data_IF_009105046223
#
_entry.id   IF_009105046223
#
_cell.length_a   1.000
_cell.length_b   1.000
_cell.length_c   1.000
_cell.angle_alpha   90.00
_cell.angle_beta   90.00
_cell.angle_gamma   90.00
#
_symmetry.space_group_name_H-M   'P 1'
#
loop_
_entity.id
_entity.type
_entity.pdbx_description
1 polymer ?
#
# COMPACT_ATOMS: atom_id res chain seq x y z
N UNK A 1 -3.95 17.99 -1.52
CA UNK A 1 -2.33 17.08 -2.40
C UNK A 1 -2.63 17.00 -4.05
N UNK A 2 -3.84 15.95 -4.08
CA UNK A 2 -4.39 14.89 -5.14
C UNK A 2 -4.52 15.93 -6.25
N UNK A 3 -5.20 17.28 -5.86
CA UNK A 3 -5.71 17.92 -7.17
C UNK A 3 -4.49 18.67 -8.06
N UNK A 4 -3.53 18.97 -7.21
CA UNK A 4 -2.28 19.39 -7.58
C UNK A 4 -1.31 17.99 -8.59
N UNK A 5 -1.27 16.90 -7.76
CA UNK A 5 -0.54 16.16 -8.21
C UNK A 5 -1.09 15.51 -9.66
N UNK A 6 -2.22 15.25 -9.45
CA UNK A 6 -3.00 14.87 -10.98
C UNK A 6 -3.65 15.70 -11.68
N UNK A 7 -3.61 16.63 -11.24
CA UNK A 7 -3.73 18.04 -12.83
C UNK A 7 -3.11 18.81 -12.93
N UNK A 8 -2.41 18.89 -11.84
CA UNK A 8 -1.03 20.50 -12.08
C UNK A 8 -1.94 21.47 -11.47
N UNK A 9 -3.12 21.46 -10.45
CA UNK A 9 -3.55 22.47 -10.12
C UNK A 9 -3.15 23.33 -8.73
N UNK A 10 -2.67 24.61 -8.25
CA UNK A 10 -2.14 24.84 -6.87
C UNK A 10 -3.51 25.61 -6.31
N UNK A 11 -4.16 26.37 -7.17
CA UNK A 11 -5.02 27.16 -6.79
C UNK A 11 -5.73 26.57 -5.54
N UNK A 12 -6.28 25.63 -5.26
CA UNK A 12 -6.75 25.29 -3.86
C UNK A 12 -6.13 24.91 -2.55
N UNK A 13 -4.22 24.67 -3.09
CA UNK A 13 -3.42 24.79 -2.11
C UNK A 13 -3.40 26.35 -1.59
N UNK A 14 -3.32 26.93 -1.89
CA UNK A 14 -3.13 28.75 -2.46
C UNK A 14 -4.18 29.36 -1.14
N UNK A 15 -5.50 28.52 -2.14
CA UNK A 15 -6.35 29.26 -1.34
C UNK A 15 -7.02 29.18 0.19
N UNK A 16 -6.60 27.54 0.06
CA UNK A 16 -7.35 26.71 1.56
C UNK A 16 -5.98 26.79 2.83
N UNK A 17 -4.61 27.14 2.40
CA UNK A 17 -3.40 26.89 3.17
C UNK A 17 -3.70 27.84 4.51
N UNK A 18 -3.97 28.88 4.35
CA UNK A 18 -4.74 29.66 5.80
C UNK A 18 -6.06 29.17 6.44
N UNK A 19 -6.37 28.45 6.08
CA UNK A 19 -7.33 27.87 6.75
C UNK A 19 -6.73 26.21 7.35
N UNK A 20 -6.16 25.52 6.07
CA UNK A 20 -5.60 24.36 7.10
C UNK A 20 -4.65 24.83 8.07
N UNK A 21 -3.68 25.61 8.11
CA UNK A 21 -2.63 26.19 9.12
C UNK A 21 -3.58 26.31 10.27
N UNK A 22 -4.77 26.93 10.39
CA UNK A 22 -5.26 27.08 11.53
C UNK A 22 -5.54 26.09 12.13
N UNK A 23 -6.05 25.02 11.28
CA UNK A 23 -6.91 23.95 11.71
C UNK A 23 -5.44 22.92 12.56
N UNK A 24 -4.65 23.35 11.76
CA UNK A 24 -3.41 22.53 12.34
C UNK A 24 -2.76 23.00 13.66
N UNK A 25 -2.50 24.20 13.67
CA UNK A 25 -2.11 25.00 14.92
C UNK A 25 -3.41 24.65 15.85
N UNK A 26 -4.25 24.68 15.79
CA UNK A 26 -5.73 24.06 16.78
C UNK A 26 -5.25 22.73 17.14
N UNK A 27 -5.17 21.94 16.06
CA UNK A 27 -4.93 20.59 16.49
C UNK A 27 -3.68 19.88 17.43
N UNK A 28 -3.28 21.23 17.33
CA UNK A 28 -1.67 20.93 18.36
C UNK A 28 -1.69 21.60 19.52
N UNK A 29 -2.37 22.51 19.53
CA UNK A 29 -2.63 23.69 20.57
C UNK A 29 -3.41 22.26 21.31
N UNK A 30 -4.51 21.64 21.15
CA UNK A 30 -5.60 21.64 22.03
C UNK A 30 -5.38 19.96 22.35
N UNK A 31 -5.05 19.02 21.38
CA UNK A 31 -4.52 17.64 21.35
C UNK A 31 -3.51 17.04 21.54
N UNK A 32 -2.58 18.17 21.50
CA UNK A 32 -1.04 17.47 21.61
C UNK A 32 -0.59 17.38 22.96
N UNK A 33 -0.25 15.98 23.59
CA UNK A 33 0.28 15.52 25.07
C UNK A 33 1.50 14.81 24.86
N UNK A 34 2.19 15.40 25.38
CA UNK A 34 3.72 13.99 25.70
C UNK A 34 3.94 14.01 23.66
N UNK A 35 3.81 14.93 23.45
CA UNK A 35 4.37 14.72 21.45
C UNK A 35 3.63 13.95 20.70
N UNK A 36 2.67 13.69 21.01
CA UNK A 36 1.34 12.92 20.57
C UNK A 36 -0.04 13.38 20.44
N UNK A 37 -0.87 13.50 19.34
CA UNK A 37 -2.08 14.06 19.38
C UNK A 37 -2.73 12.58 19.47
N UNK A 38 -4.01 13.40 21.18
CA UNK A 38 -4.71 12.14 21.57
C UNK A 38 -6.24 12.03 21.20
N UNK A 39 -6.26 13.14 19.84
CA UNK A 39 -7.72 13.35 19.71
C UNK A 39 -8.18 12.18 18.34
N UNK A 40 -8.84 11.12 18.72
CA UNK A 40 -9.08 10.10 17.65
C UNK A 40 -10.69 9.67 18.62
N UNK A 41 -11.48 9.11 17.04
CA UNK A 41 -13.10 8.85 17.59
C UNK A 41 -13.19 7.56 16.93
N UNK A 42 -12.96 7.17 15.93
CA UNK A 42 -13.15 5.54 15.02
C UNK A 42 -12.40 4.53 15.13
N UNK A 43 -11.06 5.19 15.18
CA UNK A 43 -10.05 4.33 14.85
C UNK A 43 -9.55 3.83 14.02
N UNK A 44 -9.29 2.78 13.53
CA UNK A 44 -9.06 2.22 12.43
C UNK A 44 -10.71 0.79 12.00
N UNK A 45 -11.54 1.93 11.58
CA UNK A 45 -13.30 1.76 11.23
C UNK A 45 -12.99 0.24 10.21
N UNK A 46 -14.20 -0.37 10.61
CA UNK A 46 -14.58 -2.02 10.15
C UNK A 46 -13.12 -2.71 9.74
N UNK A 47 -12.43 -2.80 10.48
CA UNK A 47 -11.61 -3.98 10.75
C UNK A 47 -12.28 -5.35 10.63
N UNK A 48 -11.74 -6.47 9.79
CA UNK A 48 -12.89 -7.55 9.50
C UNK A 48 -13.03 -8.41 10.77
N UNK A 49 -14.35 -8.41 11.02
CA UNK A 49 -14.54 -8.67 12.67
C UNK A 49 -14.16 -10.16 12.42
N UNK A 50 -13.97 -10.82 13.72
CA UNK A 50 -13.83 -12.78 13.89
C UNK A 50 -14.89 -13.35 13.84
N UNK A 51 -16.47 -12.95 13.33
CA UNK A 51 -17.40 -13.12 13.27
C UNK A 51 -18.01 -12.61 12.28
N UNK A 52 -18.75 -13.47 11.14
CA UNK A 52 -19.43 -12.57 10.27
C UNK A 52 -21.16 -11.78 10.56
N UNK A 53 -21.49 -12.03 11.21
CA UNK A 53 -22.79 -12.27 12.03
C UNK A 53 -22.32 -10.21 12.85
N UNK A 54 -21.12 -10.25 13.10
CA UNK A 54 -20.63 -8.61 13.65
C UNK A 54 -20.05 -7.66 12.76
N UNK A 55 -21.09 -6.32 13.56
CA UNK A 55 -20.08 -5.24 12.50
C UNK A 55 -18.85 -4.69 12.96
N UNK A 56 -18.45 -5.15 14.10
CA UNK A 56 -16.98 -4.43 14.95
C UNK A 56 -16.03 -5.94 15.50
N UNK A 57 -15.56 -5.70 15.50
CA UNK A 57 -14.38 -6.94 15.90
C UNK A 57 -14.71 -6.76 17.83
N UNK A 58 -14.62 -7.95 18.67
CA UNK A 58 -14.47 -7.42 19.53
C UNK A 58 -13.28 -7.45 20.50
N UNK A 59 -12.79 -8.55 19.57
CA UNK A 59 -11.06 -8.98 19.98
C UNK A 59 -9.99 -7.34 19.91
N UNK A 60 -9.51 -7.38 20.85
CA UNK A 60 -8.94 -5.98 21.33
C UNK A 60 -7.65 -6.23 20.49
N UNK A 61 -6.83 -7.07 20.52
CA UNK A 61 -5.59 -7.57 19.40
C UNK A 61 -5.57 -7.70 18.07
N UNK A 62 -6.94 -7.04 17.34
CA UNK A 62 -7.57 -6.72 16.55
C UNK A 62 -7.57 -5.24 16.35
N UNK A 63 -7.79 -4.03 17.27
CA UNK A 63 -8.03 -3.13 17.29
C UNK A 63 -6.43 -1.91 17.89
N UNK A 64 -6.41 -1.04 16.41
CA UNK A 64 -5.42 -0.65 16.43
C UNK A 64 -5.62 0.82 17.61
N UNK A 65 -4.33 1.28 18.78
CA UNK A 65 -4.75 2.46 19.21
C UNK A 65 -4.82 3.83 18.35
N UNK A 66 -5.58 4.99 18.71
CA UNK A 66 -6.18 5.72 17.97
C UNK A 66 -5.69 6.30 18.05
N UNK A 67 -4.78 6.93 19.55
CA UNK A 67 -3.36 7.57 19.56
C UNK A 67 -2.54 7.60 18.82
N UNK A 68 -2.25 6.23 18.31
CA UNK A 68 -1.02 5.92 17.33
C UNK A 68 -1.54 6.39 16.17
N UNK A 69 -2.67 5.97 15.44
CA UNK A 69 -3.66 6.53 14.08
C UNK A 69 -3.69 8.09 13.66
N UNK A 70 -4.23 8.69 15.17
CA UNK A 70 -4.23 10.19 14.98
C UNK A 70 -3.14 10.91 14.75
N UNK A 71 -1.75 10.78 15.79
CA UNK A 71 -0.32 11.18 15.60
C UNK A 71 -0.10 10.82 14.35
N UNK A 72 -0.11 9.48 13.83
CA UNK A 72 0.59 9.26 12.65
C UNK A 72 0.23 9.83 11.46
N UNK A 73 -1.52 10.15 11.29
CA UNK A 73 -1.68 11.18 10.30
C UNK A 73 -1.64 12.33 10.74
N UNK A 74 -0.93 13.20 11.68
CA UNK A 74 -0.92 14.35 11.97
C UNK A 74 0.41 14.52 11.65
N UNK A 75 1.28 14.28 11.46
CA UNK A 75 2.71 13.40 11.14
C UNK A 75 2.88 13.79 9.67
N UNK A 76 1.94 13.01 8.68
CA UNK A 76 1.57 12.67 7.87
C UNK A 76 1.11 14.42 6.93
N UNK A 77 0.66 14.73 7.79
CA UNK A 77 0.02 16.30 8.02
C UNK A 77 1.08 16.97 7.57
N UNK A 78 1.82 17.22 8.72
CA UNK A 78 2.76 18.12 8.99
C UNK A 78 3.71 18.18 7.14
N UNK A 79 4.23 16.46 7.08
CA UNK A 79 4.75 16.91 6.24
C UNK A 79 4.19 17.14 4.79
N UNK A 80 2.78 16.91 4.52
CA UNK A 80 2.65 18.13 3.16
C UNK A 80 2.00 19.41 3.59
N UNK A 81 1.85 19.60 4.55
CA UNK A 81 1.81 21.60 5.19
C UNK A 81 3.63 21.87 4.94
N UNK A 82 4.77 21.21 4.96
CA UNK A 82 5.87 21.77 4.81
C UNK A 82 5.92 21.98 3.09
N UNK A 83 5.35 20.44 2.41
CA UNK A 83 5.19 20.81 0.95
C UNK A 83 4.78 22.12 0.38
N UNK A 84 3.61 22.53 0.36
CA UNK A 84 2.75 23.14 0.24
C UNK A 84 3.05 24.69 1.30
N UNK A 85 3.64 25.06 2.23
CA UNK A 85 4.24 26.05 2.67
C UNK A 85 5.87 26.17 1.50
N UNK A 86 6.24 25.07 0.97
CA UNK A 86 7.52 25.06 -0.03
C UNK A 86 6.96 25.51 -1.24
N UNK A 87 5.60 25.44 -1.54
CA UNK A 87 5.20 25.99 -3.01
C UNK A 87 4.69 27.21 -3.05
N UNK A 88 4.43 27.97 -1.76
CA UNK A 88 3.78 29.00 -1.46
C UNK A 88 5.12 30.41 -1.34
N UNK A 89 6.76 29.59 -0.98
CA UNK A 89 7.66 30.23 -0.17
C UNK A 89 7.63 31.04 1.01
N UNK A 90 7.03 29.92 1.75
CA UNK A 90 6.59 30.38 2.88
C UNK A 90 7.71 29.34 3.58
N UNK A 91 8.71 29.95 4.44
CA UNK A 91 9.97 29.71 4.69
C UNK A 91 9.67 29.32 6.27
N UNK A 92 9.17 30.32 6.79
CA UNK A 92 9.08 30.07 8.66
C UNK A 92 8.15 29.23 8.62
N UNK A 93 6.81 28.67 7.84
CA UNK A 93 5.80 27.75 8.08
C UNK A 93 6.98 26.02 8.03
N UNK A 94 7.16 26.22 6.55
CA UNK A 94 8.13 25.07 5.70
C UNK A 94 8.50 24.57 7.13
N UNK A 95 9.62 25.41 7.84
CA UNK A 95 10.61 24.97 8.86
C UNK A 95 10.16 24.70 10.04
N UNK A 96 8.94 25.22 10.55
CA UNK A 96 8.51 24.85 11.69
C UNK A 96 7.29 23.61 12.02
N UNK A 97 6.90 23.30 10.42
CA UNK A 97 5.88 21.82 10.18
C UNK A 97 7.36 20.65 9.98
N UNK A 98 8.26 21.05 9.42
CA UNK A 98 9.46 20.30 9.49
C UNK A 98 10.15 20.21 10.90
N UNK A 99 10.23 21.23 12.21
CA UNK A 99 10.61 21.15 13.41
C UNK A 99 9.81 19.56 14.02
N UNK A 100 8.15 20.02 14.24
CA UNK A 100 7.37 19.63 14.44
C UNK A 100 6.73 18.12 13.90
N UNK A 101 7.51 17.91 12.60
CA UNK A 101 7.28 16.27 12.10
C UNK A 101 8.05 15.95 12.89
N UNK A 102 9.68 16.06 13.19
CA UNK A 102 10.77 15.54 13.56
C UNK A 102 10.62 15.15 15.21
N UNK A 103 10.52 16.26 15.52
CA UNK A 103 10.04 16.08 17.01
C UNK A 103 8.62 14.88 17.46
N UNK A 104 7.76 14.59 16.64
CA UNK A 104 6.68 13.89 17.03
C UNK A 104 7.01 13.00 16.60
N UNK A 105 7.54 12.21 15.35
CA UNK A 105 8.42 10.93 14.91
C UNK A 105 9.28 10.49 15.99
N UNK A 106 9.80 11.28 16.93
CA UNK A 106 10.61 11.06 17.92
C UNK A 106 9.96 10.39 19.42
N UNK A 107 8.75 10.97 19.42
CA UNK A 107 7.48 10.87 20.82
C UNK A 107 6.92 9.54 20.29
N UNK A 108 6.74 9.64 18.94
CA UNK A 108 5.70 8.74 18.54
C UNK A 108 6.49 7.01 18.48
N UNK A 109 8.29 6.84 18.24
CA UNK A 109 8.81 6.07 18.39
C UNK A 109 8.99 5.50 19.81
N UNK A 110 9.55 6.94 20.68
CA UNK A 110 9.68 6.12 22.05
C UNK A 110 8.23 5.55 22.47
N UNK A 111 7.35 5.68 22.10
CA UNK A 111 6.04 5.05 22.18
C UNK A 111 5.52 3.83 21.88
N UNK A 112 5.79 4.57 21.02
CA UNK A 112 4.83 2.56 20.16
C UNK A 112 6.07 1.94 19.69
N UNK A 113 6.85 2.27 19.17
CA UNK A 113 8.33 0.91 18.27
C UNK A 113 8.76 0.32 19.35
N UNK A 114 8.58 -0.90 19.60
CA UNK A 114 9.22 -2.16 20.53
C UNK A 114 10.44 -3.26 19.92
N UNK A 115 11.53 -2.75 20.60
CA UNK A 115 12.29 -3.53 19.86
C UNK A 115 12.35 -4.74 21.13
N UNK A 116 12.47 -6.02 20.67
CA UNK A 116 12.61 -7.31 21.37
C UNK A 116 13.75 -7.71 20.70
N UNK A 117 14.84 -8.05 20.99
CA UNK A 117 16.05 -8.90 20.78
C UNK A 117 15.94 -10.30 21.21
N UNK A 118 15.58 -11.27 20.31
CA UNK A 118 15.92 -12.64 20.08
C UNK A 118 17.12 -12.88 21.79
N UNK A 119 16.45 -13.93 22.95
CA UNK A 119 17.49 -14.50 23.54
C UNK A 119 18.45 -15.40 23.26
N UNK A 120 18.53 -15.40 22.12
CA UNK A 120 19.68 -16.23 21.36
C UNK A 120 20.42 -15.49 21.51
N UNK A 121 21.84 -16.62 22.00
CA UNK A 121 23.56 -16.21 22.67
C UNK A 121 24.02 -15.84 21.07
N UNK A 122 23.19 -16.43 19.31
CA UNK A 122 23.74 -16.25 18.62
C UNK A 122 22.22 -15.48 17.25
N UNK A 123 23.13 -14.39 16.69
CA UNK A 123 22.50 -13.41 16.60
C UNK A 123 21.97 -14.14 14.48
N UNK A 124 20.99 -14.04 14.37
CA UNK A 124 20.27 -14.59 13.59
C UNK A 124 19.99 -15.79 13.52
N UNK A 125 19.20 -16.64 15.16
CA UNK A 125 18.76 -18.31 14.92
C UNK A 125 17.15 -17.61 14.72
N UNK A 126 17.01 -18.50 13.93
CA UNK A 126 15.83 -18.26 12.82
C UNK A 126 14.43 -19.23 14.19
N UNK A 127 14.92 -19.87 14.76
CA UNK A 127 14.24 -20.02 16.30
C UNK A 127 13.77 -19.21 17.37
N UNK A 128 14.51 -18.11 17.45
CA UNK A 128 14.19 -16.48 18.53
C UNK A 128 14.67 -15.48 17.68
N UNK A 129 13.47 -15.26 16.60
CA UNK A 129 13.80 -13.89 15.85
C UNK A 129 13.68 -12.28 16.56
N UNK A 130 14.59 -11.46 16.03
CA UNK A 130 14.01 -10.16 16.86
C UNK A 130 12.85 -9.50 16.46
N UNK A 131 12.04 -9.52 17.22
CA UNK A 131 10.29 -8.88 17.13
C UNK A 131 10.63 -7.14 17.30
N UNK A 132 11.01 -6.78 15.97
CA UNK A 132 10.51 -5.25 16.25
C UNK A 132 8.97 -5.11 15.75
N UNK A 133 8.11 -4.53 16.17
CA UNK A 133 6.91 -4.35 15.90
C UNK A 133 6.70 -2.61 16.64
N UNK A 134 4.91 -2.46 16.10
CA UNK A 134 4.60 -1.33 17.10
C UNK A 134 3.39 -1.55 17.70
N UNK A 135 2.93 -1.53 18.84
CA UNK A 135 2.29 -1.42 19.44
C UNK A 135 2.38 -2.75 19.65
N UNK A 136 0.41 -2.70 19.64
CA UNK A 136 -0.32 -4.24 19.90
C UNK A 136 -0.17 -5.32 18.37
N UNK A 137 0.47 -4.98 17.38
CA UNK A 137 1.09 -5.54 16.29
C UNK A 137 0.45 -5.83 14.84
N UNK A 138 -0.97 -5.18 15.62
CA UNK A 138 -1.80 -5.05 14.07
C UNK A 138 -1.51 -4.57 12.36
N UNK A 139 -1.64 -5.16 11.92
CA UNK A 139 -1.59 -4.88 10.56
C UNK A 139 -1.51 -3.02 10.24
N UNK A 140 -2.32 -2.69 10.44
CA UNK A 140 -2.12 -1.04 10.35
C UNK A 140 -1.50 -0.10 11.45
N UNK A 141 -1.09 -1.00 12.78
CA UNK A 141 -0.37 -0.38 13.90
C UNK A 141 1.70 -0.15 12.87
N UNK A 142 1.16 -1.20 12.23
CA UNK A 142 3.07 -1.40 11.41
C UNK A 142 3.19 -1.09 10.37
N UNK A 143 2.08 -0.83 9.81
CA UNK A 143 1.74 -0.11 8.43
C UNK A 143 1.86 1.39 8.32
N UNK A 144 0.82 2.24 8.80
CA UNK A 144 1.24 3.63 8.93
C UNK A 144 2.23 4.05 9.39
N UNK A 145 2.71 3.69 10.29
CA UNK A 145 4.52 4.16 10.44
C UNK A 145 5.48 3.86 9.48
N UNK A 146 5.24 3.02 8.14
CA UNK A 146 5.85 2.62 7.25
C UNK A 146 5.47 3.48 6.27
N UNK A 147 4.34 3.96 5.85
CA UNK A 147 3.27 4.72 5.04
C UNK A 147 4.08 5.43 5.00
N UNK A 148 4.38 6.51 6.25
CA UNK A 148 4.60 7.56 6.45
C UNK A 148 5.84 8.02 7.07
N UNK A 149 6.60 7.49 6.53
CA UNK A 149 8.02 7.10 6.50
C UNK A 149 8.52 8.00 8.32
N UNK A 150 7.88 7.27 9.22
CA UNK A 150 7.94 7.61 10.96
C UNK A 150 9.21 6.15 11.21
N UNK A 151 8.78 5.28 10.57
CA UNK A 151 10.00 3.90 10.77
C UNK A 151 11.30 4.03 11.01
N UNK A 152 12.45 4.40 11.69
CA UNK A 152 13.95 4.23 11.40
C UNK A 152 14.38 3.06 10.98
N UNK A 153 15.19 3.45 9.53
CA UNK A 153 15.71 3.16 8.42
C UNK A 153 15.66 1.44 8.79
N UNK A 154 17.10 1.22 10.05
CA UNK A 154 17.66 0.08 10.45
C UNK A 154 16.36 -1.09 10.70
N UNK A 155 15.02 -0.05 11.02
CA UNK A 155 13.65 -0.94 11.82
C UNK A 155 12.84 -1.71 10.40
N UNK A 156 12.79 -0.86 9.32
CA UNK A 156 12.09 -0.83 8.41
C UNK A 156 11.23 -2.48 7.76
N UNK A 157 12.50 -3.18 7.66
CA UNK A 157 12.97 -4.40 7.36
C UNK A 157 11.71 -5.22 7.97
N UNK A 158 12.47 -5.42 9.48
CA UNK A 158 11.54 -6.09 10.45
C UNK A 158 10.32 -6.02 10.92
N UNK A 159 9.81 -4.43 10.95
CA UNK A 159 8.22 -3.94 10.93
C UNK A 159 7.57 -4.37 9.13
N UNK A 160 8.08 -4.56 8.19
CA UNK A 160 7.38 -4.66 6.97
C UNK A 160 7.61 -6.66 7.25
N UNK A 161 8.21 -7.11 7.90
CA UNK A 161 8.31 -8.56 8.05
C UNK A 161 7.29 -9.08 8.87
N UNK A 162 6.92 -7.94 9.81
CA UNK A 162 5.42 -8.13 11.02
C UNK A 162 4.45 -8.08 10.22
N UNK A 163 4.06 -7.15 8.72
CA UNK A 163 3.10 -6.87 8.21
C UNK A 163 2.78 -7.95 7.29
N UNK A 164 3.62 -8.97 7.01
CA UNK A 164 4.09 -10.04 5.81
C UNK A 164 3.53 -11.20 6.49
N UNK A 165 4.13 -11.19 7.86
CA UNK A 165 3.54 -12.31 9.01
C UNK A 165 2.09 -12.12 9.38
N UNK A 166 2.13 -11.26 9.64
CA UNK A 166 0.12 -10.57 10.51
C UNK A 166 -0.34 -11.13 9.00
N UNK A 167 -0.35 -10.54 7.87
CA UNK A 167 -1.40 -11.38 6.71
C UNK A 167 -1.32 -12.20 6.28
N UNK A 168 -0.35 -13.07 6.01
CA UNK A 168 0.24 -14.67 5.55
C UNK A 168 -0.66 -15.52 6.65
N UNK A 169 0.47 -15.12 8.10
CA UNK A 169 0.27 -16.40 9.15
C UNK A 169 -1.00 -16.61 9.99
N UNK A 170 -1.84 -14.98 10.70
CA UNK A 170 -2.58 -14.52 10.89
C UNK A 170 -3.59 -14.63 10.43
N UNK A 171 -3.87 -13.83 9.34
CA UNK A 171 -5.25 -13.16 8.40
C UNK A 171 -5.46 -14.41 7.49
N UNK A 172 -4.21 -15.56 7.26
CA UNK A 172 -4.32 -16.55 6.07
C UNK A 172 -4.35 -16.07 4.74
N UNK A 173 -4.02 -15.12 4.53
CA UNK A 173 -3.64 -14.22 3.22
C UNK A 173 -4.47 -13.35 2.49
N UNK A 174 -5.73 -12.89 3.31
CA UNK A 174 -6.38 -11.70 3.48
C UNK A 174 -6.19 -10.45 4.37
N UNK A 175 -7.16 -9.53 4.37
CA UNK A 175 -7.05 -8.17 4.72
C UNK A 175 -7.31 -8.16 6.06
N UNK A 176 -6.50 -7.81 6.98
CA UNK A 176 -6.81 -8.25 8.26
C UNK A 176 -6.48 -5.97 9.08
N UNK A 177 -6.89 -5.75 7.96
CA UNK A 177 -7.30 -3.97 8.47
C UNK A 177 -8.56 -2.78 8.34
N UNK A 178 -9.07 -1.90 8.46
CA UNK A 178 -9.82 -1.08 8.48
C UNK A 178 -9.59 -0.75 7.03
N UNK A 179 -10.51 0.69 7.03
CA UNK A 179 -10.68 2.13 5.87
C UNK A 179 -9.59 2.64 6.23
N UNK A 180 -8.55 2.90 7.46
CA UNK A 180 -7.31 3.28 7.51
C UNK A 180 -6.38 2.35 7.14
N UNK A 181 -5.79 1.57 7.63
CA UNK A 181 -4.79 0.90 7.38
C UNK A 181 -5.55 0.42 5.20
N UNK A 182 -6.32 0.00 4.85
CA UNK A 182 -6.07 -0.60 3.60
C UNK A 182 -5.99 0.74 2.49
N UNK A 183 -6.10 1.57 2.98
CA UNK A 183 -5.73 3.31 2.16
C UNK A 183 -4.12 3.13 1.37
N UNK A 184 -3.56 2.25 2.76
CA UNK A 184 -1.85 2.10 2.37
C UNK A 184 -1.02 0.50 2.14
N UNK A 185 -2.10 -0.22 2.13
CA UNK A 185 -1.80 -1.64 2.37
C UNK A 185 -1.11 -2.58 0.89
N UNK A 186 -2.14 -1.67 -0.42
CA UNK A 186 -1.13 -2.79 -1.18
C UNK A 186 0.25 -1.98 -1.65
N UNK A 187 0.27 -0.05 -1.99
CA UNK A 187 0.99 0.36 -2.36
C UNK A 187 2.33 0.41 -1.54
N UNK A 188 2.27 0.33 -0.26
CA UNK A 188 3.28 -0.15 0.79
C UNK A 188 4.00 -1.77 0.90
N UNK A 189 3.44 -2.49 0.42
CA UNK A 189 3.56 -3.48 0.04
C UNK A 189 4.66 -3.56 -1.21
N UNK A 190 4.04 -3.00 -2.20
CA UNK A 190 4.85 -3.03 -3.51
C UNK A 190 5.98 -2.09 -3.38
N UNK A 191 5.64 -1.20 -2.46
CA UNK A 191 7.28 -0.30 -2.42
C UNK A 191 8.33 -0.90 -1.74
N UNK A 192 7.68 -1.87 -0.74
CA UNK A 192 8.84 -2.64 -0.15
C UNK A 192 9.06 -4.14 -0.88
N UNK A 193 9.46 -4.52 -1.93
CA UNK A 193 9.45 -5.12 -3.03
C UNK A 193 8.22 -6.72 -2.75
N UNK A 194 7.07 -6.37 -2.35
CA UNK A 194 6.33 -7.56 -1.80
C UNK A 194 4.65 -7.61 -2.50
N UNK A 195 5.39 -7.21 -3.83
CA UNK A 195 4.00 -6.78 -4.79
C UNK A 195 3.28 -8.42 -4.98
N UNK A 196 3.90 -9.30 -4.63
CA UNK A 196 3.03 -10.68 -5.06
C UNK A 196 2.28 -10.79 -3.57
N UNK A 197 2.26 -10.27 -2.39
CA UNK A 197 1.88 -10.30 -1.43
C UNK A 197 0.45 -9.39 -1.59
N UNK A 198 0.60 -8.05 -2.06
CA UNK A 198 -0.45 -7.19 -2.71
C UNK A 198 -1.19 -7.78 -3.85
N UNK A 199 -0.55 -8.43 -4.22
CA UNK A 199 -1.60 -9.08 -5.59
C UNK A 199 -2.47 -10.35 -4.89
N UNK A 200 -1.77 -10.95 -4.13
CA UNK A 200 -2.70 -11.73 -3.26
C UNK A 200 -3.85 -11.43 -2.73
N UNK A 201 -3.33 -10.33 -1.70
CA UNK A 201 -5.14 -9.83 -1.12
C UNK A 201 -5.94 -9.18 -2.64
N UNK A 202 -5.37 -8.20 -3.33
CA UNK A 202 -6.22 -7.48 -4.64
C UNK A 202 -6.74 -9.05 -5.22
N UNK A 203 -6.84 -10.24 -5.30
CA UNK A 203 -7.08 -11.49 -6.30
C UNK A 203 -7.80 -12.14 -5.16
N UNK A 204 -7.53 -11.71 -4.02
CA UNK A 204 -8.48 -13.36 -3.33
C UNK A 204 -9.67 -12.83 -3.55
N UNK A 205 -10.83 -14.26 -3.60
CA UNK A 205 -12.19 -14.00 -3.38
C UNK A 205 -13.03 -14.66 -2.07
N UNK A 206 -12.05 -15.28 -1.13
CA UNK A 206 -12.83 -15.59 0.10
C UNK A 206 -12.51 -14.38 1.18
N UNK A 207 -13.22 -14.51 1.93
CA UNK A 207 -13.75 -13.41 3.26
C UNK A 207 -12.08 -12.92 3.93
N UNK A 208 -12.05 -11.90 4.10
CA UNK A 208 -12.57 -11.00 4.12
C UNK A 208 -11.55 -10.43 2.86
N UNK A 209 -12.19 -9.91 1.65
CA UNK A 209 -11.70 -9.35 0.33
C UNK A 209 -12.74 -8.90 -0.91
N UNK A 210 -12.24 -8.20 -1.73
CA UNK A 210 -12.68 -7.28 -2.77
C UNK A 210 -13.88 -8.20 -2.89
N UNK A 211 -12.89 -9.08 -3.90
CA UNK A 211 -13.55 -10.46 -4.53
C UNK A 211 -14.79 -11.38 -3.50
N UNK A 212 -14.24 -11.37 -2.52
CA UNK A 212 -15.66 -12.01 -1.73
C UNK A 212 -17.31 -11.10 -1.72
N UNK A 213 -16.90 -9.46 -1.42
CA UNK A 213 -17.99 -8.94 -2.15
C UNK A 213 -18.46 -8.73 -3.61
N UNK A 214 -17.52 -8.66 -4.77
CA UNK A 214 -18.30 -9.13 -5.54
C UNK A 214 -18.69 -11.20 -5.97
N UNK A 215 -18.63 -11.39 -5.41
CA UNK A 215 -18.83 -13.22 -5.52
C UNK A 215 -20.40 -13.08 -4.62
N UNK A 216 -20.24 -12.64 -3.75
CA UNK A 216 -21.78 -12.32 -3.24
C UNK A 216 -23.00 -10.76 -2.92
N UNK A 217 -22.32 -10.74 -4.95
CA UNK A 217 -23.52 -10.05 -5.48
C UNK A 217 -23.33 -8.78 -5.39
N UNK A 218 -22.29 -8.04 -4.55
CA UNK A 218 -21.59 -6.40 -4.41
C UNK A 218 -21.34 -5.44 -5.88
N UNK A 219 -22.72 -4.95 -5.90
CA UNK A 219 -22.39 -3.78 -7.37
C UNK A 219 -21.62 -2.60 -7.05
N UNK A 220 -21.45 -2.57 -6.11
CA UNK A 220 -20.67 -1.28 -5.27
C UNK A 220 -19.80 -1.84 -4.40
N UNK A 221 -18.80 -1.01 -3.41
CA UNK A 221 -18.06 -1.25 -2.38
C UNK A 221 -18.93 -1.40 -0.84
N UNK A 222 -19.02 -2.14 -0.34
CA UNK A 222 -19.57 -2.19 1.29
C UNK A 222 -19.11 -1.47 1.59
N UNK A 223 -19.70 -0.65 3.22
CA UNK A 223 -19.12 -0.29 4.25
C UNK A 223 -18.45 -1.53 5.13
N UNK A 224 -18.99 -2.44 5.22
CA UNK A 224 -18.04 -3.61 5.78
C UNK A 224 -17.42 -4.75 5.16
N UNK A 225 -16.75 -5.58 5.22
CA UNK A 225 -16.15 -6.51 4.62
C UNK A 225 -17.46 -7.42 4.55
N UNK A 226 -18.11 -8.04 5.57
CA UNK A 226 -18.82 -8.68 5.48
C UNK A 226 -20.69 -8.41 5.54
N UNK A 227 -20.83 -7.33 4.51
CA UNK A 227 -21.49 -6.42 4.57
C UNK A 227 -23.01 -6.61 3.90
N UNK A 228 -23.15 -8.53 3.52
CA UNK A 228 -23.67 -9.49 3.36
C UNK A 228 -24.56 -10.46 4.86
N UNK A 229 -24.17 -10.17 5.35
CA UNK A 229 -24.11 -10.81 6.56
C UNK A 229 -24.22 -9.79 7.91
N UNK A 230 -23.50 -8.89 8.21
CA UNK A 230 -23.56 -7.85 9.12
C UNK A 230 -25.20 -6.85 9.57
N UNK A 231 -25.84 -7.08 10.27
CA UNK A 231 -26.57 -6.02 10.99
C UNK A 231 -26.78 -4.94 9.61
N UNK A 232 -28.42 -4.89 8.74
CA UNK A 232 -28.36 -4.13 8.00
C UNK A 232 -28.33 -2.87 8.62
N UNK A 233 -28.96 -2.00 9.50
CA UNK A 233 -29.20 -1.26 10.40
C UNK A 233 -27.60 -0.35 10.47
N UNK A 234 -26.47 -0.90 9.98
CA UNK A 234 -25.30 -0.44 10.11
C UNK A 234 -24.19 -0.58 9.25
N UNK A 235 -25.24 -1.19 7.95
CA UNK A 235 -24.33 -1.35 6.61
C UNK A 235 -24.79 -0.91 5.29
N UNK A 236 -23.89 -0.15 4.63
CA UNK A 236 -24.23 0.67 3.46
C UNK A 236 -23.72 -0.38 2.36
N UNK A 237 -24.57 -0.58 1.03
CA UNK A 237 -23.98 -1.78 -0.04
C UNK A 237 -23.17 -0.78 -0.75
N UNK A 238 -22.91 0.93 -0.59
CA UNK A 238 -22.71 1.90 -1.61
C UNK A 238 -21.86 2.87 -0.44
N UNK A 239 -20.86 2.06 -0.55
CA UNK A 239 -19.26 2.77 0.85
C UNK A 239 -18.34 2.81 0.12
N UNK A 240 -17.26 4.02 -0.36
CA UNK A 240 -16.33 3.32 -0.82
C UNK A 240 -15.29 3.63 -0.01
N UNK A 241 -15.16 3.95 0.77
CA UNK A 241 -13.83 3.72 2.04
C UNK A 241 -13.21 2.72 2.24
N UNK A 242 -13.96 1.38 1.75
CA UNK A 242 -13.49 -0.19 1.91
C UNK A 242 -13.12 -0.16 0.47
N UNK A 243 -12.57 0.94 -0.91
CA UNK A 243 -11.50 0.58 -2.03
C UNK A 243 -10.57 0.30 -1.40
N UNK A 244 -9.98 1.52 -0.59
CA UNK A 244 -8.63 1.70 0.19
C UNK A 244 -7.98 2.54 -1.01
N UNK A 245 -6.90 1.56 -1.41
CA UNK A 245 -5.51 1.96 -2.64
C UNK A 245 -5.82 0.85 -3.45
N UNK A 246 -6.57 0.01 -4.10
CA UNK A 246 -6.47 -0.65 -4.51
C UNK A 246 -6.46 -0.28 -5.95
N UNK A 247 -7.51 1.07 -6.51
CA UNK A 247 -7.34 1.47 -7.79
C UNK A 247 -6.05 2.16 -8.31
N UNK A 248 -5.38 2.82 -7.17
CA UNK A 248 -4.29 3.44 -7.22
C UNK A 248 -3.21 2.30 -7.44
N UNK A 249 -3.46 1.43 -6.65
CA UNK A 249 -2.21 0.29 -7.11
C UNK A 249 -2.00 -0.10 -8.42
N UNK A 250 -3.85 -0.87 -8.92
CA UNK A 250 -3.90 -1.30 -10.57
C UNK A 250 -2.74 -0.26 -11.43
N UNK A 251 -3.35 1.04 -10.95
CA UNK A 251 -2.66 2.23 -12.23
C UNK A 251 -0.91 2.41 -11.80
N UNK A 252 -0.72 2.84 -10.69
CA UNK A 252 0.90 2.54 -9.79
C UNK A 252 1.49 1.94 -10.31
N UNK A 253 1.20 0.52 -9.33
CA UNK A 253 1.98 -0.64 -9.75
C UNK A 253 1.95 -1.18 -10.94
N UNK A 254 0.51 -2.04 -10.89
CA UNK A 254 0.42 -3.41 -12.01
C UNK A 254 0.67 -2.41 -12.93
N UNK A 255 0.04 -1.45 -13.87
CA UNK A 255 0.17 -0.65 -14.88
C UNK A 255 1.17 0.18 -15.10
N UNK A 256 2.05 0.56 -13.99
CA UNK A 256 2.93 1.71 -13.86
C UNK A 256 3.15 2.98 -13.83
N UNK A 257 1.48 3.40 -14.53
CA UNK A 257 1.37 4.89 -14.81
C UNK A 257 1.21 5.56 -13.17
N UNK A 258 2.36 7.02 -13.46
CA UNK A 258 2.29 7.85 -12.66
C UNK A 258 2.70 9.28 -13.04
N UNK A 259 2.15 10.13 -11.94
CA UNK A 259 2.90 11.47 -12.17
C UNK A 259 3.68 11.84 -11.64
N UNK A 260 4.60 12.27 -12.48
CA UNK A 260 5.96 13.14 -11.73
C UNK A 260 5.20 14.52 -10.27
N UNK A 261 6.32 13.81 -9.28
CA UNK A 261 6.28 14.78 -7.84
C UNK A 261 6.09 16.31 -8.16
N UNK A 262 7.66 16.34 -9.13
CA UNK A 262 8.23 17.71 -9.50
C UNK A 262 7.20 18.63 -10.78
N UNK A 263 7.07 17.49 -12.19
CA UNK A 263 6.19 18.10 -13.17
C UNK A 263 4.81 17.51 -13.22
N UNK A 264 4.15 17.78 -12.24
CA UNK A 264 2.81 17.27 -11.93
C UNK A 264 1.59 17.48 -13.06
N UNK A 265 0.68 16.82 -12.74
CA UNK A 265 -0.07 16.63 -13.80
C UNK A 265 -0.39 15.79 -15.02
N UNK A 266 0.51 15.09 -14.83
CA UNK A 266 1.10 14.19 -16.01
C UNK A 266 2.11 14.90 -17.26
N UNK A 267 2.28 16.24 -17.01
CA UNK A 267 3.30 16.95 -17.76
C UNK A 267 4.58 16.35 -18.18
N UNK A 268 5.19 15.55 -17.06
CA UNK A 268 6.09 13.93 -17.16
C UNK A 268 5.64 13.18 -16.53
N UNK A 269 5.65 11.80 -17.27
CA UNK A 269 4.93 10.45 -16.53
C UNK A 269 5.92 9.63 -16.25
N UNK A 270 6.29 8.55 -15.11
CA UNK A 270 6.62 7.78 -14.95
C UNK A 270 6.04 6.26 -14.97
N UNK A 271 6.44 5.96 -16.40
CA UNK A 271 6.24 4.20 -16.19
C UNK A 271 7.20 3.32 -15.56
N UNK A 272 6.54 2.16 -14.55
CA UNK A 272 7.05 1.93 -14.10
C UNK A 272 6.25 1.03 -13.55
N UNK A 273 6.13 0.04 -14.36
CA UNK A 273 5.42 -1.50 -14.12
C UNK A 273 5.80 -1.99 -13.32
N UNK A 274 5.10 -2.68 -11.91
CA UNK A 274 5.69 -4.06 -11.46
C UNK A 274 5.90 -4.81 -12.48
N UNK A 275 6.81 -6.16 -13.26
CA UNK A 275 6.88 -6.91 -14.00
C UNK A 275 6.90 -8.33 -13.17
N UNK A 276 7.37 -8.23 -11.80
CA UNK A 276 8.17 -9.12 -10.96
C UNK A 276 6.61 -10.12 -10.25
N UNK A 277 5.53 -9.35 -10.47
CA UNK A 277 4.24 -10.13 -9.66
C UNK A 277 4.25 -11.57 -10.46
N UNK A 278 4.08 -12.67 -9.75
CA UNK A 278 4.26 -14.04 -10.65
C UNK A 278 3.48 -14.09 -11.06
N UNK A 279 1.86 -14.00 -10.47
CA UNK A 279 0.55 -14.36 -10.80
C UNK A 279 -0.15 -13.62 -11.97
N UNK A 280 0.50 -12.06 -12.47
CA UNK A 280 0.22 -11.27 -12.89
C UNK A 280 0.76 -11.56 -14.61
N UNK A 281 -0.25 -11.71 -15.56
CA UNK A 281 0.37 -12.03 -16.68
C UNK A 281 0.27 -11.30 -17.80
N UNK A 282 -0.49 -10.09 -17.58
CA UNK A 282 -0.82 -9.11 -17.92
C UNK A 282 -1.66 -8.10 -17.34
N UNK A 283 -1.49 -7.03 -18.79
CA UNK A 283 -2.09 -5.41 -17.88
C UNK A 283 -2.63 -5.11 -19.38
N UNK A 284 -3.76 -4.89 -18.73
CA UNK A 284 -4.39 -3.29 -20.20
C UNK A 284 -5.09 -2.40 -19.84
N UNK A 285 -4.08 -1.28 -19.33
CA UNK A 285 -4.30 0.21 -18.74
C UNK A 285 -3.98 1.43 -19.41
N UNK A 286 -5.02 2.08 -19.10
CA UNK A 286 -5.07 3.31 -19.41
C UNK A 286 -5.53 4.86 -19.01
N UNK A 287 -5.20 5.52 -18.86
CA UNK A 287 -5.04 7.33 -18.39
C UNK A 287 -5.59 8.17 -19.07
N UNK A 288 -6.72 9.13 -18.97
CA UNK A 288 -6.80 9.76 -19.97
C UNK A 288 -6.21 11.34 -18.74
N UNK A 289 -5.44 11.66 -19.24
CA UNK A 289 -4.80 13.51 -18.74
C UNK A 289 -5.23 14.23 -18.98
N UNK A 290 -4.79 15.30 -18.39
CA UNK A 290 -5.27 16.87 -19.39
C UNK A 290 -4.32 16.87 -20.65
N UNK A 291 -3.51 16.09 -21.41
CA UNK A 291 -2.75 16.61 -22.28
C UNK A 291 -3.43 14.82 -22.94
N UNK A 292 -4.20 14.08 -22.34
CA UNK A 292 -4.77 13.22 -23.72
C UNK A 292 -4.69 11.84 -22.71
N UNK A 293 -4.47 10.26 -23.78
CA UNK A 293 -4.85 9.15 -23.19
C UNK A 293 -2.84 9.10 -22.99
N UNK A 294 -3.08 8.19 -21.81
CA UNK A 294 -1.73 7.62 -21.75
C UNK A 294 -2.04 6.15 -21.33
N UNK A 295 -1.07 5.82 -22.37
CA UNK A 295 -1.41 3.41 -22.22
C UNK A 295 -0.15 3.20 -21.53
N UNK A 296 -0.61 1.85 -20.90
CA UNK A 296 0.61 0.97 -20.36
C UNK A 296 0.04 -0.54 -20.57
N UNK A 297 0.00 -1.12 -21.42
CA UNK A 297 -0.03 -2.32 -21.98
C UNK A 297 1.12 -3.57 -22.36
N UNK A 298 0.91 -4.21 -21.24
CA UNK A 298 2.10 -5.57 -21.03
C UNK A 298 1.45 -6.99 -21.41
N UNK A 299 2.00 -7.51 -21.71
CA UNK A 299 1.79 -9.19 -21.48
C UNK A 299 3.04 -10.00 -21.27
N UNK A 300 3.50 -10.62 -20.26
CA UNK A 300 4.71 -11.17 -19.64
C UNK A 300 4.16 -12.85 -20.08
N UNK A 301 5.58 -13.40 -20.90
CA UNK A 301 6.08 -14.71 -20.81
C UNK A 301 6.73 -15.21 -19.99
N UNK A 302 7.35 -16.31 -19.78
CA UNK A 302 8.54 -17.52 -19.31
C UNK A 302 9.81 -16.12 -19.30
N UNK A 303 10.10 -15.52 -20.39
CA UNK A 303 11.61 -14.79 -20.24
C UNK A 303 11.42 -13.55 -20.89
N UNK A 304 10.16 -12.82 -21.31
CA UNK A 304 9.98 -10.90 -21.91
C UNK A 304 8.87 -10.80 -21.44
N UNK A 305 8.81 -9.12 -21.37
CA UNK A 305 7.75 -8.86 -21.61
C UNK A 305 7.25 -8.27 -22.60
N UNK A 306 6.18 -8.42 -23.52
CA UNK A 306 5.87 -7.34 -24.50
C UNK A 306 5.32 -6.25 -23.72
N UNK A 307 5.39 -4.84 -24.37
CA UNK A 307 4.71 -3.65 -23.18
C UNK A 307 4.91 -2.61 -24.65
N UNK A 308 3.29 -2.14 -25.28
CA UNK A 308 2.91 -1.05 -25.55
C UNK A 308 2.86 -0.04 -24.92
N UNK A 309 3.39 1.06 -25.23
CA UNK A 309 3.57 2.85 -24.31
C UNK A 309 2.82 3.44 -25.15
N UNK A 310 1.58 4.50 -24.88
CA UNK A 310 1.07 5.68 -25.35
C UNK A 310 1.59 6.58 -24.46
N UNK A 311 2.23 7.83 -25.26
CA UNK A 311 2.37 8.73 -24.26
C UNK A 311 1.47 10.37 -25.09
N UNK A 312 0.96 11.05 -24.52
CA UNK A 312 0.48 12.09 -25.36
C UNK A 312 1.31 13.39 -25.51
N UNK A 313 0.35 14.14 -26.99
CA UNK A 313 1.47 15.60 -27.14
C UNK A 313 1.30 16.13 -25.83
N UNK A 314 2.49 16.83 -26.12
CA UNK A 314 3.24 18.42 -25.42
C UNK A 314 3.59 17.08 -23.92
N UNK A 315 3.84 16.04 -23.88
CA UNK A 315 4.48 15.39 -22.59
C UNK A 315 5.76 14.64 -22.91
N UNK A 316 6.14 14.53 -21.76
CA UNK A 316 7.44 13.17 -21.79
C UNK A 316 7.21 12.08 -20.42
N UNK A 317 8.14 11.38 -20.79
CA UNK A 317 7.97 10.44 -19.99
C UNK A 317 9.32 9.64 -19.34
N UNK A 318 9.26 8.99 -18.34
CA UNK A 318 10.60 8.75 -18.16
C UNK A 318 10.13 6.96 -17.79
N UNK A 319 11.06 5.68 -18.52
CA UNK A 319 10.50 4.55 -18.74
C UNK A 319 11.48 3.37 -17.80
N UNK A 320 11.10 3.01 -16.64
CA UNK A 320 11.88 2.02 -15.67
C UNK A 320 11.65 0.62 -16.32
N UNK A 321 13.34 0.39 -16.47
CA UNK A 321 13.43 -1.13 -17.00
C UNK A 321 13.33 -1.77 -15.70
N UNK A 322 13.19 -2.96 -15.76
CA UNK A 322 13.78 -4.00 -14.71
C UNK A 322 15.22 -4.41 -14.73
N UNK A 323 15.97 -3.77 -14.97
CA UNK A 323 17.53 -4.28 -15.25
C UNK A 323 17.97 -2.63 -14.41
N UNK A 324 17.17 -2.02 -14.43
CA UNK A 324 17.40 -0.85 -13.16
C UNK A 324 17.52 0.60 -14.29
N UNK A 325 17.91 0.17 -15.76
CA UNK A 325 17.72 1.31 -16.55
C UNK A 325 16.34 1.90 -16.81
N UNK A 326 16.92 3.43 -17.52
CA UNK A 326 15.85 4.72 -17.36
C UNK A 326 15.92 5.27 -18.87
N UNK A 327 14.65 5.32 -19.00
CA UNK A 327 14.76 5.74 -20.79
C UNK A 327 14.08 7.06 -20.91
N UNK A 328 14.50 8.46 -21.16
CA UNK A 328 13.58 9.59 -21.64
C UNK A 328 13.29 9.24 -22.82
N UNK A 329 12.03 9.36 -22.78
CA UNK A 329 10.74 9.37 -24.49
C UNK A 329 9.84 10.88 -24.24
N UNK A 330 9.72 11.01 -25.76
CA UNK A 330 8.62 12.49 -26.22
C UNK A 330 7.76 11.56 -26.47
N UNK A 331 6.48 12.28 -26.60
CA UNK A 331 5.43 11.87 -27.21
C UNK A 331 5.21 10.93 -28.45
N UNK A 332 4.42 9.90 -28.37
CA UNK A 332 4.43 8.77 -29.46
C UNK A 332 4.00 7.63 -29.07
N UNK A 333 4.24 6.37 -29.80
CA UNK A 333 3.66 4.76 -29.36
C UNK A 333 5.26 4.55 -29.47
N UNK A 334 5.54 3.35 -28.64
CA UNK A 334 6.74 2.92 -28.46
C UNK A 334 6.50 1.15 -27.98
N UNK A 335 7.14 0.28 -28.63
CA UNK A 335 6.83 -1.24 -28.64
C UNK A 335 7.99 -1.93 -27.60
N UNK A 336 8.31 -1.81 -26.49
CA UNK A 336 9.66 -2.70 -25.91
C UNK A 336 9.16 -4.03 -25.60
N UNK A 337 10.54 -5.06 -26.15
CA UNK A 337 10.39 -5.97 -25.57
C UNK A 337 11.65 -6.38 -24.28
N UNK A 338 11.16 -6.82 -23.19
CA UNK A 338 11.70 -6.36 -21.83
C UNK A 338 11.93 -7.81 -21.28
N UNK A 339 13.41 -8.19 -21.35
CA UNK A 339 13.81 -9.60 -20.44
C UNK A 339 13.53 -9.00 -18.84
N UNK A 340 12.81 -9.95 -18.44
CA UNK A 340 12.52 -9.97 -17.12
C UNK A 340 13.70 -11.52 -16.19
N UNK A 341 14.10 -10.88 -15.13
CA UNK A 341 15.31 -12.07 -14.69
C UNK A 341 14.52 -13.41 -14.82
N UNK A 342 15.29 -14.32 -14.79
CA UNK A 342 14.66 -15.61 -14.54
C UNK A 342 13.98 -15.77 -13.50
N UNK A 343 12.67 -16.80 -12.65
CA UNK A 343 12.40 -17.12 -11.91
C UNK A 343 13.56 -17.60 -10.90
N UNK A 344 13.61 -17.53 -9.82
CA UNK A 344 14.52 -17.48 -9.04
C UNK A 344 15.50 -18.83 -8.93
N UNK A 345 16.65 -18.76 -9.92
CA UNK A 345 17.96 -19.90 -10.07
C UNK A 345 17.60 -21.49 -9.34
N UNK A 346 17.18 -21.34 -8.64
CA UNK A 346 16.59 -22.73 -7.67
C UNK A 346 15.05 -22.73 -8.32
N UNK A 347 14.35 -22.50 -9.25
CA UNK A 347 12.82 -22.70 -9.70
C UNK A 347 13.68 -22.77 -11.37
N UNK A 348 13.56 -24.43 -11.55
CA UNK A 348 13.49 -25.07 -13.14
C UNK A 348 12.39 -25.44 -13.37
N UNK A 349 11.29 -25.38 -12.84
CA UNK A 349 10.06 -25.88 -13.26
C UNK A 349 9.25 -25.44 -12.80
N UNK A 350 7.72 -24.51 -13.23
CA UNK A 350 6.71 -23.86 -12.14
C UNK A 350 5.38 -24.24 -12.84
N UNK A 351 4.66 -25.51 -12.73
CA UNK A 351 3.25 -25.54 -13.22
C UNK A 351 2.52 -26.61 -12.16
N UNK A 352 1.50 -26.45 -12.61
CA UNK A 352 0.02 -27.02 -11.48
C UNK A 352 -0.09 -28.96 -12.17
N UNK A 353 0.54 -29.54 -10.58
CA UNK A 353 0.21 -30.68 -11.13
C UNK A 353 -1.74 -31.66 -11.54
N UNK A 354 -1.88 -30.41 -11.21
CA UNK A 354 -3.44 -30.56 -11.08
C UNK A 354 -4.15 -29.47 -11.12
N UNK A 355 -5.32 -29.22 -12.28
CA UNK A 355 -6.35 -28.00 -12.00
C UNK A 355 -7.21 -28.59 -10.99
N UNK A 356 -7.80 -29.43 -11.04
CA UNK A 356 -8.41 -30.14 -9.87
C UNK A 356 -8.18 -31.75 -9.55
N UNK A 357 -7.68 -31.31 -8.34
CA UNK A 357 -6.94 -32.96 -7.17
C UNK A 357 -8.15 -33.86 -8.07
N UNK A 358 -7.93 -35.04 -7.99
CA UNK A 358 -8.84 -35.99 -8.02
C UNK A 358 -8.55 -36.60 -6.77
N UNK A 359 -8.61 -36.13 -5.49
CA UNK A 359 -8.76 -35.96 -3.31
C UNK A 359 -9.06 -34.85 -3.14
N UNK A 360 -9.83 -34.97 -2.43
CA UNK A 360 -10.39 -34.27 -1.19
C UNK A 360 -8.94 -32.98 -0.49
N UNK A 361 -8.36 -33.86 -0.17
CA UNK A 361 -7.20 -33.60 0.82
C UNK A 361 -5.50 -33.65 0.01
N UNK A 362 -4.56 -32.59 0.24
CA UNK A 362 -2.88 -33.26 -0.17
C UNK A 362 -2.19 -32.58 1.25
N UNK A 363 -1.72 -33.25 2.31
CA UNK A 363 -0.80 -32.47 3.22
C UNK A 363 0.54 -32.61 3.27
N UNK A 364 1.07 -33.36 1.80
CA UNK A 364 2.52 -33.21 1.30
C UNK A 364 2.44 -33.39 0.17
N UNK A 365 3.49 -33.06 -0.71
CA UNK A 365 3.87 -33.34 -1.57
C UNK A 365 5.21 -33.58 -2.05
N UNK A 366 5.36 -34.79 -2.79
CA UNK A 366 7.20 -35.35 -2.72
C UNK A 366 6.75 -35.41 -4.24
N UNK A 367 8.38 -35.12 -4.94
CA UNK A 367 8.73 -34.89 -6.48
C UNK A 367 10.19 -35.81 -5.92
N UNK A 368 9.89 -37.10 -6.94
CA UNK A 368 10.99 -37.79 -7.09
C UNK A 368 11.40 -37.89 -8.54
N UNK A 369 12.64 -37.45 -9.12
CA UNK A 369 13.26 -38.41 -10.77
C UNK A 369 13.55 -39.83 -10.36
N UNK A 370 12.73 -40.87 -11.27
CA UNK A 370 12.96 -41.65 -11.58
C UNK A 370 14.28 -42.05 -12.56
N UNK A 371 14.66 -42.81 -12.57
CA UNK A 371 16.02 -43.10 -13.88
C UNK A 371 15.29 -43.51 -15.16
N UNK A 372 14.25 -43.60 -15.32
CA UNK A 372 13.01 -43.28 -16.94
C UNK A 372 12.19 -42.52 -16.67
N UNK A 373 12.63 -41.02 -16.22
CA UNK A 373 11.84 -39.92 -16.45
C UNK A 373 10.78 -39.73 -15.48
#
# INVERSE_FOLDING_TARGET
>A
DMLYTQFGNREPIERCYPYIRKWMLHLHKEYLKDGLITKDRYGDWCVPPESLELIHSKDSARITDGTLISTAYYIKLLDMMSRFASLQNLEEDRNQWQAWAKEMKDAFNKKYLHIERGTSQKPGNPLYPDSIRYSNNTVTANLLPLAFDIVPEDCQKDVTGQIIANTILRNGGHIGCGVIGVQWLLRELSRRSFSDVAFLLASNKTYPSWGYMAQQGATTIWELWNGNTANPAMNSGNHVMLLGDLLPWCYENAAGIRSDREKTGFKHIILKPDFSIQNLFWVNASYRSLYGKIESRWKKTLTHVEWDITIPCNTTAEVHFPDGSIQQIGSGKYHYTVEIPAIHPAVIQNEFLYEKAPFPECHASTIAELDNG
#
